data_IF_058235207404
#
_entry.id   IF_058235207404
#
_cell.length_a   1.000
_cell.length_b   1.000
_cell.length_c   1.000
_cell.angle_alpha   90.00
_cell.angle_beta   90.00
_cell.angle_gamma   90.00
#
_symmetry.space_group_name_H-M   'P 1'
#
loop_
_entity.id
_entity.type
_entity.pdbx_description
1 polymer ?
#
# COMPACT_ATOMS: atom_id res chain seq x y z
N UNK A 1 -22.80 0.24 1.90
CA UNK A 1 -22.00 1.49 1.15
C UNK A 1 -21.15 0.66 -0.09
N UNK A 2 -20.92 2.35 -0.55
CA UNK A 2 -19.47 1.83 -2.02
C UNK A 2 -18.64 2.10 -1.25
N UNK A 3 -17.79 1.20 -1.53
CA UNK A 3 -16.01 1.53 -1.42
C UNK A 3 -15.18 1.30 -3.01
N UNK A 4 -14.22 2.28 -3.14
CA UNK A 4 -13.54 2.11 -4.62
C UNK A 4 -12.16 1.96 -3.80
N UNK A 5 -11.36 0.38 -3.47
CA UNK A 5 -10.24 -0.26 -3.24
C UNK A 5 -9.00 0.35 -4.25
N UNK A 6 -8.17 0.60 -4.01
CA UNK A 6 -6.67 0.51 -4.38
C UNK A 6 -5.66 0.08 -3.55
N UNK A 7 -4.20 -0.05 -4.25
CA UNK A 7 -3.09 -0.33 -3.30
C UNK A 7 -1.80 0.01 -4.44
N UNK A 8 -0.85 0.13 -3.75
CA UNK A 8 0.39 0.64 -4.17
C UNK A 8 0.80 1.82 -5.50
N UNK A 9 -0.13 2.33 -4.92
CA UNK A 9 0.52 3.80 -5.77
C UNK A 9 2.05 4.53 -5.99
N UNK A 10 2.50 4.16 -4.80
CA UNK A 10 3.49 4.18 -5.10
C UNK A 10 4.28 5.42 -5.75
N UNK A 11 3.29 6.99 -5.43
CA UNK A 11 3.67 8.29 -6.26
C UNK A 11 2.66 8.51 -7.41
N UNK A 12 2.56 7.48 -8.00
CA UNK A 12 2.24 7.38 -9.20
C UNK A 12 0.84 8.38 -9.30
N UNK A 13 0.28 9.75 -9.09
CA UNK A 13 -0.71 10.10 -8.90
C UNK A 13 -1.93 10.34 -10.32
N UNK A 14 -1.30 10.54 -11.23
CA UNK A 14 -1.77 10.55 -12.11
C UNK A 14 -2.32 9.28 -12.95
N UNK A 15 -1.83 7.99 -12.90
CA UNK A 15 -2.83 6.72 -12.96
C UNK A 15 -3.29 6.31 -11.82
N UNK A 16 -3.50 7.07 -11.17
CA UNK A 16 -4.59 6.18 -9.66
C UNK A 16 -5.71 7.64 -9.86
N UNK A 17 -5.28 8.39 -10.43
CA UNK A 17 -6.73 9.92 -10.54
C UNK A 17 -7.54 9.24 -11.93
N UNK A 18 -6.59 8.53 -12.84
CA UNK A 18 -7.39 7.96 -14.04
C UNK A 18 -8.19 6.21 -14.05
N UNK A 19 -7.69 6.15 -12.40
CA UNK A 19 -8.20 4.40 -12.21
C UNK A 19 -9.30 4.63 -11.70
N UNK A 20 -9.44 5.81 -10.56
CA UNK A 20 -10.45 6.51 -9.84
C UNK A 20 -11.49 6.79 -10.98
N UNK A 21 -11.03 7.44 -12.01
CA UNK A 21 -12.27 8.39 -13.11
C UNK A 21 -12.73 7.32 -13.53
N UNK A 22 -12.09 6.43 -14.08
CA UNK A 22 -12.84 5.14 -15.04
C UNK A 22 -13.60 4.10 -14.03
N UNK A 23 -13.67 4.36 -13.30
CA UNK A 23 -14.42 3.61 -12.02
C UNK A 23 -15.71 4.34 -11.86
N UNK A 24 -15.02 5.47 -11.62
CA UNK A 24 -16.61 6.19 -11.57
C UNK A 24 -16.53 7.13 -10.02
N UNK A 25 -15.60 7.01 -9.39
CA UNK A 25 -15.39 7.29 -7.86
C UNK A 25 -15.94 9.21 -7.94
N UNK A 26 -15.13 10.07 -8.53
CA UNK A 26 -15.49 11.20 -8.99
C UNK A 26 -17.09 11.68 -9.09
N UNK A 27 -17.71 10.73 -9.79
CA UNK A 27 -19.53 10.84 -10.51
C UNK A 27 -20.05 10.11 -9.32
N UNK A 28 -19.46 9.65 -8.50
CA UNK A 28 -20.64 8.66 -8.02
C UNK A 28 -21.37 9.85 -6.83
N UNK A 29 -22.53 9.46 -7.05
CA UNK A 29 -23.11 10.30 -5.75
C UNK A 29 -23.84 9.59 -4.74
N UNK A 30 -23.72 8.50 -4.78
CA UNK A 30 -24.68 7.98 -3.84
C UNK A 30 -23.41 7.46 -2.60
N UNK A 31 -23.62 6.98 -1.13
CA UNK A 31 -22.58 6.97 -0.19
C UNK A 31 -21.66 6.11 -0.35
N UNK A 32 -20.11 6.94 -0.33
CA UNK A 32 -18.73 5.98 -0.83
C UNK A 32 -18.00 6.18 0.32
N UNK A 33 -16.80 5.51 0.00
CA UNK A 33 -15.50 6.02 0.54
C UNK A 33 -14.25 5.41 -0.19
N UNK A 34 -13.19 5.89 -0.37
CA UNK A 34 -11.74 5.54 -1.31
C UNK A 34 -11.53 4.72 -0.25
N UNK A 35 -10.82 3.52 -0.07
CA UNK A 35 -9.84 2.69 0.16
C UNK A 35 -8.53 2.23 -0.29
N UNK A 36 -7.77 2.93 0.45
CA UNK A 36 -6.11 2.74 -0.14
C UNK A 36 -5.31 2.13 0.99
N UNK A 37 -4.79 0.51 0.30
CA UNK A 37 -4.25 -0.51 1.12
C UNK A 37 -2.87 -0.25 1.09
N UNK A 38 -2.12 1.14 1.42
CA UNK A 38 -0.87 1.04 1.84
C UNK A 38 -0.29 1.49 0.68
N UNK A 39 1.15 1.62 0.94
CA UNK A 39 2.40 2.00 -0.15
C UNK A 39 2.27 2.93 -1.31
N UNK A 40 1.67 4.14 -0.43
CA UNK A 40 0.80 5.31 -0.84
C UNK A 40 1.74 6.25 -1.77
N UNK A 41 3.38 6.17 -1.66
CA UNK A 41 4.09 6.83 -1.78
C UNK A 41 5.68 5.70 -2.43
N UNK A 42 6.76 6.65 -2.75
CA UNK A 42 7.57 5.70 -2.80
C UNK A 42 7.67 5.55 -4.85
N UNK A 43 8.79 5.94 -5.39
CA UNK A 43 9.22 5.17 -6.63
C UNK A 43 8.24 6.42 -7.53
N UNK A 44 7.35 6.80 -7.80
CA UNK A 44 6.77 7.65 -8.32
C UNK A 44 7.43 9.03 -7.90
N UNK A 45 6.72 10.35 -9.09
CA UNK A 45 7.34 11.50 -8.84
C UNK A 45 5.87 12.63 -8.71
N UNK A 46 5.11 12.06 -7.96
CA UNK A 46 3.96 13.16 -7.67
C UNK A 46 3.69 13.33 -6.46
N UNK A 47 4.51 12.88 -5.38
CA UNK A 47 4.39 12.78 -4.10
C UNK A 47 3.56 14.15 -3.61
N UNK A 48 3.88 15.13 -4.03
CA UNK A 48 3.21 16.52 -3.46
C UNK A 48 1.85 16.59 -3.97
N UNK A 49 1.23 16.48 -5.09
CA UNK A 49 -0.06 16.24 -5.68
C UNK A 49 -1.13 15.13 -4.82
N UNK A 50 0.13 14.44 -4.72
CA UNK A 50 -0.95 12.67 -4.13
C UNK A 50 -1.36 13.10 -2.41
N UNK A 51 -0.02 13.68 -1.81
CA UNK A 51 -0.18 14.31 -0.63
C UNK A 51 -1.21 15.25 -0.45
N UNK A 52 -1.65 15.90 -1.06
CA UNK A 52 -2.98 17.10 -1.30
C UNK A 52 -4.28 16.34 -1.59
N UNK A 53 -4.01 15.32 -2.28
CA UNK A 53 -5.53 14.83 -2.89
C UNK A 53 -5.90 14.01 -1.48
N UNK A 54 -4.63 13.31 -0.81
CA UNK A 54 -5.50 12.37 0.34
C UNK A 54 -5.88 12.99 1.57
N UNK A 55 -5.20 14.86 2.02
CA UNK A 55 -5.63 15.34 2.93
C UNK A 55 -7.31 16.15 2.64
N UNK A 56 -7.40 16.50 1.14
CA UNK A 56 -8.50 16.62 1.22
C UNK A 56 -9.87 15.70 0.96
N UNK A 57 -9.46 14.37 0.49
CA UNK A 57 -10.45 13.24 1.03
C UNK A 57 -10.32 13.19 2.50
N UNK A 58 -9.33 13.36 3.55
CA UNK A 58 -9.35 13.13 4.78
C UNK A 58 -10.46 14.20 5.77
N UNK A 59 -10.39 15.39 5.03
CA UNK A 59 -10.98 16.45 5.18
C UNK A 59 -12.75 16.52 5.55
N UNK A 60 -12.87 15.73 3.62
CA UNK A 60 -14.43 15.40 3.46
C UNK A 60 -14.64 13.84 4.11
N UNK A 61 -13.91 13.48 5.30
CA UNK A 61 -14.16 11.98 5.87
C UNK A 61 -14.90 10.94 4.63
N UNK A 62 -14.16 10.78 3.44
CA UNK A 62 -14.04 9.91 2.51
C UNK A 62 -12.97 8.89 1.75
N UNK A 63 -12.19 9.31 2.52
CA UNK A 63 -10.69 8.11 2.72
C UNK A 63 -10.62 7.11 3.93
N UNK A 64 -10.00 6.02 3.63
CA UNK A 64 -9.81 4.88 4.91
C UNK A 64 -8.38 4.67 4.29
N UNK A 65 -7.65 5.21 5.35
CA UNK A 65 -5.81 4.30 4.94
C UNK A 65 -5.53 3.28 5.38
N UNK A 66 -5.07 2.27 5.20
CA UNK A 66 -4.68 1.09 5.46
C UNK A 66 -2.58 1.45 5.52
N UNK A 67 -2.17 1.18 6.45
CA UNK A 67 -0.81 1.50 5.98
C UNK A 67 0.09 0.29 5.59
N UNK A 68 0.74 0.52 4.73
CA UNK A 68 1.84 -0.27 3.74
C UNK A 68 2.95 -0.43 4.73
N UNK A 69 3.99 -1.09 4.17
CA UNK A 69 5.55 -1.39 4.63
C UNK A 69 5.97 0.03 4.17
N UNK A 70 5.82 0.45 2.79
CA UNK A 70 6.54 1.94 2.51
C UNK A 70 6.53 3.27 3.51
N UNK A 71 5.36 3.01 4.40
CA UNK A 71 5.17 3.95 4.95
C UNK A 71 5.65 3.84 6.53
N UNK A 72 6.10 2.52 6.91
CA UNK A 72 7.01 1.77 7.86
C UNK A 72 8.32 2.13 7.51
N UNK A 73 9.12 2.48 5.90
CA UNK A 73 10.18 2.79 5.41
C UNK A 73 10.48 4.52 6.11
N UNK A 74 9.34 5.06 5.61
CA UNK A 74 9.56 6.32 5.78
C UNK A 74 9.30 7.04 7.47
N UNK A 75 9.12 6.12 8.11
CA UNK A 75 9.30 6.54 9.69
C UNK A 75 10.66 5.93 10.34
N UNK A 76 11.29 4.91 9.46
CA UNK A 76 12.58 4.78 9.75
C UNK A 76 13.23 5.23 9.08
N UNK A 77 13.15 6.03 7.74
CA UNK A 77 14.04 6.63 7.43
C UNK A 77 14.37 8.26 8.18
N UNK A 78 13.42 8.70 8.85
CA UNK A 78 13.28 9.96 9.24
C UNK A 78 13.45 9.66 10.69
N UNK A 79 13.72 8.46 11.47
CA UNK A 79 13.97 8.64 12.94
C UNK A 79 14.88 7.42 13.80
N UNK A 80 15.67 7.15 12.58
CA UNK A 80 16.71 6.24 12.68
C UNK A 80 18.00 7.16 12.73
N UNK A 81 18.75 6.98 14.01
CA UNK A 81 19.67 7.85 14.67
C UNK A 81 20.92 7.44 13.65
N UNK A 82 21.82 8.15 13.20
CA UNK A 82 23.23 8.40 11.94
C UNK A 82 23.79 6.63 11.69
N UNK A 83 24.04 6.97 10.82
CA UNK A 83 24.85 6.27 9.29
C UNK A 83 23.36 5.61 8.85
N UNK A 84 22.21 6.08 8.38
CA UNK A 84 21.47 5.69 7.71
C UNK A 84 21.55 4.68 6.69
N UNK A 85 21.74 3.76 6.47
CA UNK A 85 21.80 3.16 5.17
C UNK A 85 20.61 3.82 4.29
N UNK A 86 21.58 4.87 3.26
CA UNK A 86 20.60 5.85 2.60
C UNK A 86 20.71 5.20 1.18
N UNK A 87 21.19 3.91 1.05
CA UNK A 87 21.30 3.29 -0.36
C UNK A 87 19.92 2.43 -0.26
N UNK A 88 19.85 2.23 0.91
CA UNK A 88 18.39 1.25 0.88
C UNK A 88 16.85 1.99 0.57
N UNK A 89 16.86 3.38 2.10
CA UNK A 89 15.79 3.88 1.15
C UNK A 89 15.58 4.87 0.00
N UNK A 90 17.39 5.03 -0.67
CA UNK A 90 17.28 5.28 -2.11
C UNK A 90 16.62 4.51 -3.00
N UNK A 91 16.73 2.80 -3.01
CA UNK A 91 16.68 1.64 -3.50
C UNK A 91 15.27 1.97 -3.64
N UNK A 92 14.55 1.84 -2.66
CA UNK A 92 12.77 2.06 -2.34
C UNK A 92 12.33 3.33 -2.42
N UNK A 93 12.85 4.33 -3.03
CA UNK A 93 12.43 5.47 -3.63
C UNK A 93 11.78 6.23 -2.08
N UNK A 94 12.14 5.66 -1.30
CA UNK A 94 11.44 6.43 -0.18
C UNK A 94 12.39 8.11 0.35
N UNK A 95 13.74 7.53 0.10
CA UNK A 95 14.69 9.04 0.08
C UNK A 95 14.30 10.27 -0.93
N UNK A 96 14.05 9.87 -1.99
CA UNK A 96 13.25 10.67 -3.21
C UNK A 96 11.82 10.63 -2.49
N UNK A 97 11.10 10.38 -2.05
CA UNK A 97 9.65 10.63 -1.35
C UNK A 97 9.55 11.77 -0.52
N UNK A 98 10.77 11.66 0.69
CA UNK A 98 10.83 12.58 1.11
C UNK A 98 11.75 13.92 0.83
N UNK A 99 12.62 13.94 -0.33
CA UNK A 99 12.61 15.09 -1.36
C UNK A 99 11.85 15.84 -2.07
N UNK A 100 11.41 15.43 -2.16
CA UNK A 100 9.96 15.87 -3.26
C UNK A 100 8.88 16.42 -2.06
N UNK A 101 8.71 15.51 -1.13
CA UNK A 101 7.54 16.49 -0.02
C UNK A 101 8.37 17.73 1.05
N UNK A 102 9.29 17.33 0.67
CA UNK A 102 10.22 18.81 1.60
C UNK A 102 10.57 19.58 1.16
N UNK A 103 11.00 19.44 -0.60
CA UNK A 103 11.86 20.24 -1.14
C UNK A 103 12.69 20.54 -1.29
N UNK A 104 13.54 19.77 0.00
CA UNK A 104 15.08 20.07 -0.07
C UNK A 104 16.10 19.55 -0.75
N UNK A 105 16.99 20.52 -1.41
CA UNK A 105 18.11 20.19 -2.40
C UNK A 105 18.70 18.58 -1.87
N UNK A 106 19.16 17.85 -2.84
CA UNK A 106 19.42 16.53 -2.81
C UNK A 106 20.65 16.65 -1.76
N UNK A 107 21.51 17.38 -2.52
CA UNK A 107 23.56 17.94 -1.84
C UNK A 107 22.97 18.30 -0.53
N UNK A 108 22.38 18.97 -0.51
CA UNK A 108 22.07 19.52 1.07
C UNK A 108 21.22 18.42 1.93
N UNK A 109 20.55 17.58 1.63
CA UNK A 109 19.75 16.54 2.20
C UNK A 109 21.21 15.48 2.57
N UNK A 110 21.74 15.35 1.94
CA UNK A 110 23.51 14.43 2.04
C UNK A 110 24.01 14.89 3.06
N UNK A 111 24.04 16.24 2.90
CA UNK A 111 25.21 17.23 4.68
C UNK A 111 24.53 17.35 5.19
N UNK A 112 23.40 17.95 5.32
CA UNK A 112 22.54 18.41 6.24
C UNK A 112 21.37 16.96 6.98
N UNK A 113 21.99 16.14 6.91
CA UNK A 113 20.99 14.91 7.14
C UNK A 113 19.64 14.91 8.13
N UNK A 114 19.93 15.37 9.38
CA UNK A 114 19.45 15.68 10.52
C UNK A 114 18.29 16.74 10.31
N UNK A 115 18.46 18.03 8.91
CA UNK A 115 17.44 18.86 8.61
C UNK A 115 16.71 18.42 7.83
N UNK A 116 17.61 17.96 7.19
CA UNK A 116 16.63 17.19 6.24
C UNK A 116 15.34 16.03 6.75
N UNK A 117 15.80 15.60 7.95
CA UNK A 117 14.91 13.99 8.52
C UNK A 117 14.26 14.86 9.74
N UNK A 118 14.04 16.45 10.02
CA UNK A 118 13.21 17.15 10.95
C UNK A 118 12.48 18.09 9.66
N UNK A 119 13.09 18.56 8.72
CA UNK A 119 12.04 19.23 7.42
C UNK A 119 10.54 18.06 7.01
N UNK A 120 11.25 16.08 6.80
CA UNK A 120 10.42 15.51 6.54
C UNK A 120 9.56 15.56 7.84
N UNK A 121 9.71 14.90 9.15
CA UNK A 121 9.36 15.00 10.43
C UNK A 121 8.03 16.45 10.23
N UNK A 122 7.74 17.62 9.06
CA UNK A 122 7.15 18.25 9.26
C UNK A 122 6.19 18.24 8.30
N UNK A 123 6.67 17.10 7.58
CA UNK A 123 5.52 16.99 6.21
C UNK A 123 3.59 16.60 6.96
N UNK A 124 3.24 17.42 6.09
CA UNK A 124 1.72 16.63 6.49
C UNK A 124 1.53 14.97 6.58
N UNK A 125 2.16 14.30 5.52
CA UNK A 125 3.06 12.99 5.60
C UNK A 125 3.06 12.06 7.01
N UNK A 126 4.46 12.69 7.57
CA UNK A 126 3.93 12.33 8.71
C UNK A 126 3.44 12.57 10.13
N UNK A 127 2.93 13.65 9.81
CA UNK A 127 2.34 14.33 10.85
C UNK A 127 0.81 14.02 11.14
N UNK A 128 -0.11 14.06 9.59
CA UNK A 128 -0.81 13.79 9.43
C UNK A 128 -1.86 12.32 9.03
N UNK A 129 -1.02 11.96 7.91
CA UNK A 129 -1.51 10.94 7.00
C UNK A 129 -0.88 9.38 7.80
N UNK A 130 0.32 9.37 7.69
CA UNK A 130 0.51 8.22 8.38
C UNK A 130 0.20 7.66 9.81
N UNK A 131 -0.05 9.24 10.90
CA UNK A 131 -1.20 8.49 12.10
C UNK A 131 -2.34 8.34 11.87
N UNK A 132 -3.04 8.53 11.22
CA UNK A 132 -4.32 8.14 10.71
C UNK A 132 -4.77 6.66 10.17
N UNK A 133 -3.25 6.17 9.44
CA UNK A 133 -3.78 4.97 8.92
C UNK A 133 -3.77 3.62 9.81
N UNK A 134 -5.10 2.57 9.68
CA UNK A 134 -5.47 1.69 10.15
C UNK A 134 -4.68 0.38 9.66
N UNK A 135 -4.23 -0.80 10.61
CA UNK A 135 -3.43 -2.05 10.39
C UNK A 135 -4.38 -2.45 9.80
N UNK A 136 -5.77 -2.76 9.70
CA UNK A 136 -6.80 -3.22 8.94
C UNK A 136 -7.75 -2.60 9.06
N UNK A 137 -9.24 -2.64 7.80
CA UNK A 137 -10.67 -2.15 7.90
C UNK A 137 -11.20 -3.22 7.76
N UNK A 138 -12.20 -3.40 8.44
CA UNK A 138 -13.65 -4.56 7.77
C UNK A 138 -14.99 -3.84 7.59
N UNK A 139 -15.66 -4.79 7.04
CA UNK A 139 -16.98 -4.86 6.62
C UNK A 139 -17.38 -5.61 6.67
N UNK A 140 -18.87 -6.40 6.48
CA UNK A 140 -19.62 -7.39 6.47
C UNK A 140 -18.87 -8.80 6.05
N UNK A 141 -18.71 -8.56 4.85
CA UNK A 141 -17.97 -9.47 3.66
C UNK A 141 -16.29 -9.36 3.43
N UNK A 142 -15.87 -8.14 4.12
CA UNK A 142 -14.57 -8.28 3.60
C UNK A 142 -13.55 -7.91 4.98
N UNK A 143 -12.11 -8.12 4.58
CA UNK A 143 -11.57 -7.70 5.55
C UNK A 143 -10.26 -7.08 4.77
N UNK A 144 -9.82 -5.85 5.05
CA UNK A 144 -8.93 -5.18 3.81
C UNK A 144 -7.89 -4.47 4.54
N UNK A 145 -6.25 -4.81 4.10
CA UNK A 145 -5.10 -4.98 4.73
C UNK A 145 -3.91 -4.42 3.52
N UNK A 146 -2.64 -4.27 3.86
CA UNK A 146 -2.02 -3.96 2.93
C UNK A 146 -1.24 -5.49 2.67
N UNK A 147 -0.54 -6.39 2.84
CA UNK A 147 0.05 -7.35 2.38
C UNK A 147 -1.00 -8.52 2.80
N UNK A 148 -0.81 -8.96 4.40
CA UNK A 148 -1.76 -9.81 4.92
C UNK A 148 -2.10 -9.56 6.23
N UNK A 149 -3.08 -10.69 6.31
CA UNK A 149 -3.36 -10.55 8.22
C UNK A 149 -2.32 -11.26 8.82
N UNK A 150 -1.98 -10.92 10.29
CA UNK A 150 -0.95 -11.83 11.01
C UNK A 150 -1.04 -13.24 10.77
N UNK A 151 0.04 -13.81 10.74
CA UNK A 151 -0.03 -15.43 10.22
C UNK A 151 1.65 -15.66 10.74
N UNK A 152 1.34 -17.00 10.79
CA UNK A 152 3.02 -17.40 10.88
C UNK A 152 3.32 -17.70 9.96
N UNK A 153 4.83 -17.29 9.58
CA UNK A 153 5.61 -17.95 8.31
C UNK A 153 6.36 -19.26 8.50
N UNK A 154 6.10 -20.10 8.11
CA UNK A 154 6.89 -21.69 7.94
C UNK A 154 8.01 -21.67 7.10
N UNK A 155 9.05 -22.29 7.73
CA UNK A 155 10.27 -22.81 6.90
C UNK A 155 10.13 -23.36 5.35
N UNK A 156 8.99 -23.87 4.97
CA UNK A 156 8.63 -24.06 3.29
C UNK A 156 7.93 -22.99 2.58
N UNK A 157 8.39 -21.98 3.15
CA UNK A 157 7.51 -20.17 2.77
C UNK A 157 5.76 -20.35 3.20
N UNK A 158 5.33 -21.72 3.16
CA UNK A 158 3.86 -21.53 3.87
C UNK A 158 3.61 -20.55 5.31
N UNK A 159 2.19 -20.36 5.26
CA UNK A 159 1.70 -19.54 6.35
C UNK A 159 1.37 -20.48 7.37
N UNK A 160 1.18 -20.29 8.93
CA UNK A 160 0.15 -20.72 9.58
C UNK A 160 -0.80 -19.59 10.00
N UNK A 161 -2.11 -19.75 9.93
CA UNK A 161 -3.64 -19.28 9.77
C UNK A 161 -3.66 -19.18 11.62
N UNK A 162 -3.70 -17.92 11.82
CA UNK A 162 -4.51 -17.08 13.75
C UNK A 162 -4.97 -16.84 13.62
N UNK A 163 -6.35 -17.42 14.35
CA UNK A 163 -7.65 -17.07 14.38
C UNK A 163 -8.05 -15.39 15.00
N UNK A 164 -6.84 -15.66 15.73
CA UNK A 164 -6.94 -14.33 16.94
C UNK A 164 -6.18 -13.41 16.19
N UNK A 165 -6.18 -12.94 15.15
CA UNK A 165 -5.13 -11.68 13.92
C UNK A 165 -5.37 -10.29 14.31
N UNK A 166 -6.96 -10.32 14.81
CA UNK A 166 -7.63 -9.02 14.84
C UNK A 166 -7.07 -8.46 16.60
N UNK A 167 -6.76 -9.51 17.27
CA UNK A 167 -5.70 -8.89 18.51
C UNK A 167 -4.47 -8.93 18.00
N UNK A 168 -3.97 -9.11 17.33
CA UNK A 168 -1.98 -9.00 16.87
C UNK A 168 -1.07 -7.79 17.68
N UNK A 169 -0.15 -7.81 18.05
CA UNK A 169 0.45 -6.87 18.40
C UNK A 169 1.24 -5.74 17.06
N UNK A 170 1.35 -4.46 17.34
CA UNK A 170 2.32 -3.88 16.37
C UNK A 170 3.55 -4.56 15.89
N UNK A 171 4.35 -5.62 16.42
CA UNK A 171 5.16 -6.09 15.47
C UNK A 171 4.39 -7.29 14.54
N UNK A 172 3.51 -7.73 14.76
CA UNK A 172 2.83 -8.84 13.69
C UNK A 172 2.25 -7.99 12.90
N UNK A 173 2.17 -6.82 12.83
CA UNK A 173 1.33 -6.32 11.77
C UNK A 173 2.13 -5.58 10.83
N UNK A 174 3.48 -5.70 11.63
CA UNK A 174 4.44 -4.95 10.22
C UNK A 174 5.12 -5.93 9.84
N UNK A 175 5.23 -7.48 10.21
CA UNK A 175 5.70 -8.18 9.18
C UNK A 175 4.69 -8.78 8.52
N UNK A 176 3.00 -8.78 8.85
CA UNK A 176 2.22 -9.08 8.02
C UNK A 176 2.26 -7.98 6.88
N UNK A 177 2.80 -7.04 6.68
CA UNK A 177 2.76 -5.76 5.97
C UNK A 177 3.55 -6.27 4.75
N UNK A 178 4.66 -7.55 5.02
CA UNK A 178 5.39 -7.93 4.43
C UNK A 178 4.99 -9.47 3.23
N UNK A 179 3.93 -9.74 3.94
CA UNK A 179 3.55 -10.98 3.65
C UNK A 179 3.03 -11.05 1.99
N UNK A 180 3.77 -12.39 1.67
CA UNK A 180 2.84 -12.67 -0.05
C UNK A 180 0.99 -12.78 0.52
N UNK A 181 0.13 -12.52 0.29
CA UNK A 181 -1.21 -12.73 0.38
C UNK A 181 -1.91 -14.05 0.04
N UNK A 182 -1.34 -13.80 -1.43
CA UNK A 182 -1.32 -14.69 -2.92
C UNK A 182 -1.10 -16.59 -1.82
N UNK A 183 0.30 -16.76 -1.57
CA UNK A 183 0.50 -17.71 -0.60
C UNK A 183 0.17 -17.79 0.51
N UNK A 184 0.01 -16.56 1.26
CA UNK A 184 -0.99 -16.65 2.66
C UNK A 184 -2.30 -17.26 2.21
N UNK A 185 -3.04 -16.66 2.24
CA UNK A 185 -4.51 -17.32 1.45
C UNK A 185 -4.28 -18.73 1.29
N UNK A 186 -3.83 -19.76 0.91
CA UNK A 186 -3.48 -20.92 0.43
C UNK A 186 -3.98 -22.07 2.10
N UNK A 187 -3.64 -21.12 3.16
CA UNK A 187 -3.74 -22.04 4.43
C UNK A 187 -4.82 -20.87 5.34
N UNK A 188 -5.17 -19.91 4.93
CA UNK A 188 -6.00 -19.31 5.72
C UNK A 188 -7.14 -20.19 6.41
N UNK A 189 -7.89 -19.93 7.22
CA UNK A 189 -9.41 -20.21 7.34
C UNK A 189 -10.22 -19.13 8.20
N UNK A 190 -9.78 -17.79 7.26
CA UNK A 190 -11.21 -16.75 7.53
C UNK A 190 -12.37 -16.72 6.88
N UNK A 191 -13.30 -16.69 7.34
CA UNK A 191 -14.91 -16.81 6.82
C UNK A 191 -15.21 -15.34 5.88
N UNK A 192 -14.13 -14.17 6.03
CA UNK A 192 -13.99 -12.90 5.08
C UNK A 192 -13.35 -13.27 4.20
N UNK A 193 -13.83 -12.37 3.13
CA UNK A 193 -12.54 -12.32 1.63
C UNK A 193 -11.77 -10.91 2.19
N UNK A 194 -10.45 -11.66 1.93
CA UNK A 194 -9.15 -10.39 2.25
C UNK A 194 -8.97 -9.83 0.66
N UNK A 195 -8.93 -8.35 0.94
CA UNK A 195 -8.44 -7.56 -0.32
C UNK A 195 -7.09 -7.01 0.33
N UNK A 196 -6.11 -7.16 -0.68
CA UNK A 196 -5.19 -6.64 -0.38
C UNK A 196 -4.40 -6.18 -1.31
N UNK A 197 -2.85 -5.49 -1.17
CA UNK A 197 -1.73 -5.20 -2.07
C UNK A 197 -0.75 -5.89 -2.19
N UNK A 198 0.63 -4.99 -1.74
CA UNK A 198 2.03 -5.31 -1.89
C UNK A 198 2.45 -6.35 -2.64
N UNK A 199 1.68 -7.35 -2.91
CA UNK A 199 2.93 -8.38 -4.13
C UNK A 199 1.81 -8.52 -5.64
N UNK A 200 2.42 -8.23 -6.25
CA UNK A 200 1.91 -7.92 -7.77
C UNK A 200 1.20 -8.76 -8.21
N UNK A 201 -0.70 -8.78 -8.91
CA UNK A 201 -1.11 -9.77 -9.11
C UNK A 201 -0.75 -10.60 -10.14
N UNK A 202 0.41 -9.96 -11.10
CA UNK A 202 0.82 -11.23 -11.94
C UNK A 202 1.35 -12.34 -11.27
N UNK A 203 1.86 -12.58 -9.98
CA UNK A 203 2.17 -13.54 -9.98
C UNK A 203 1.23 -14.13 -9.35
N UNK A 204 0.01 -14.12 -8.93
CA UNK A 204 -1.40 -15.07 -8.83
C UNK A 204 -1.51 -15.78 -10.49
N UNK A 205 -1.59 -14.84 -10.98
CA UNK A 205 -2.37 -15.41 -12.47
C UNK A 205 -1.20 -16.37 -12.64
N UNK A 206 0.10 -16.33 -12.52
CA UNK A 206 1.53 -16.61 -13.11
C UNK A 206 1.30 -17.92 -12.25
N UNK A 207 1.59 -17.71 -10.93
CA UNK A 207 1.63 -19.17 -9.99
C UNK A 207 0.09 -20.18 -9.83
N UNK A 208 -0.75 -19.16 -9.70
CA UNK A 208 -2.08 -20.74 -9.68
C UNK A 208 -2.84 -20.50 -10.38
N UNK A 209 -2.92 -19.61 -11.72
CA UNK A 209 -3.86 -19.32 -12.37
C UNK A 209 -3.32 -20.30 -14.07
N UNK A 210 -2.11 -20.50 -14.06
CA UNK A 210 -0.89 -20.71 -14.95
C UNK A 210 -1.19 -19.75 -16.06
N UNK A 211 -1.42 -18.88 -15.41
CA UNK A 211 -1.89 -17.84 -17.04
C UNK A 211 -0.34 -16.72 -17.15
N UNK A 212 0.45 -16.28 -18.44
CA UNK A 212 1.17 -15.56 -18.62
C UNK A 212 2.52 -15.94 -17.86
N UNK A 213 3.45 -14.86 -17.60
CA UNK A 213 4.36 -14.56 -17.01
C UNK A 213 4.09 -13.61 -15.95
N UNK A 214 5.29 -13.58 -14.54
CA UNK A 214 5.17 -12.71 -13.75
C UNK A 214 5.81 -11.62 -13.94
N UNK A 215 6.52 -11.39 -15.28
CA UNK A 215 7.19 -10.20 -15.75
C UNK A 215 7.38 -10.60 -17.25
N UNK A 216 7.32 -10.31 -18.10
CA UNK A 216 6.65 -10.54 -19.33
C UNK A 216 5.83 -9.86 -20.10
N UNK A 217 6.11 -10.24 -21.12
CA UNK A 217 5.07 -9.25 -22.42
C UNK A 217 3.85 -9.69 -21.76
N UNK A 218 3.56 -10.67 -21.17
CA UNK A 218 2.21 -11.55 -21.08
C UNK A 218 2.22 -11.59 -19.84
N UNK A 219 2.50 -11.02 -19.01
CA UNK A 219 1.97 -10.71 -17.52
C UNK A 219 0.84 -9.86 -17.37
N UNK A 220 0.00 -10.43 -16.82
CA UNK A 220 -1.40 -9.96 -16.37
C UNK A 220 -1.42 -9.66 -14.81
N UNK A 221 -1.39 -8.08 -15.02
CA UNK A 221 -1.40 -7.28 -13.66
C UNK A 221 -2.75 -6.82 -13.43
N UNK A 222 -3.94 -7.71 -13.92
CA UNK A 222 -5.53 -6.77 -13.43
C UNK A 222 -5.39 -8.22 -12.26
N UNK A 223 -6.74 -7.14 -11.38
CA UNK A 223 -6.98 -8.03 -10.24
C UNK A 223 -7.17 -9.72 -9.88
N UNK A 224 -6.56 -10.25 -9.11
CA UNK A 224 -6.34 -11.25 -9.00
C UNK A 224 -7.22 -11.78 -7.80
N UNK A 225 -8.36 -13.00 -8.60
CA UNK A 225 -9.17 -13.62 -7.37
C UNK A 225 -8.78 -15.08 -7.08
N UNK A 226 -8.22 -15.54 -5.85
CA UNK A 226 -8.52 -16.79 -5.63
C UNK A 226 -9.51 -16.98 -4.22
N UNK A 227 -9.08 -18.41 -3.85
CA UNK A 227 -10.36 -18.53 -2.39
C UNK A 227 -10.10 -17.92 -1.58
N UNK A 228 -10.49 -17.18 -0.60
CA UNK A 228 -10.55 -15.99 0.23
C UNK A 228 -9.75 -15.05 0.16
N UNK A 229 -9.41 -14.60 -1.24
CA UNK A 229 -8.84 -13.55 -1.35
C UNK A 229 -8.97 -12.27 -2.56
N UNK A 230 -8.46 -11.37 -2.90
CA UNK A 230 -9.13 -10.22 -3.96
C UNK A 230 -7.52 -9.69 -3.75
N UNK A 231 -6.60 -10.06 -4.45
CA UNK A 231 -5.09 -9.76 -4.21
C UNK A 231 -4.95 -7.91 -5.59
N UNK A 232 -4.74 -7.13 -5.30
CA UNK A 232 -4.99 -5.77 -6.41
C UNK A 232 -3.66 -5.09 -6.94
N UNK A 233 -3.06 -5.27 -6.13
CA UNK A 233 -1.17 -4.60 -6.70
C UNK A 233 -1.14 -5.14 -8.36
N UNK A 234 -1.41 -4.12 -8.92
CA UNK A 234 -0.92 -3.48 -10.52
C UNK A 234 0.37 -3.51 -11.02
N UNK A 235 1.53 -3.65 -9.94
CA UNK A 235 2.34 -3.29 -9.64
C UNK A 235 2.90 -1.97 -10.37
N UNK A 236 2.25 -1.03 -10.26
CA UNK A 236 2.15 0.40 -10.79
C UNK A 236 3.66 1.19 -11.67
N UNK A 237 4.20 0.72 -11.03
CA UNK A 237 6.04 1.53 -11.37
C UNK A 237 6.39 0.71 -12.47
N UNK A 238 6.25 -0.58 -12.81
CA UNK A 238 6.30 -1.64 -13.98
C UNK A 238 5.27 -1.45 -14.96
N UNK A 239 3.89 -1.55 -14.37
CA UNK A 239 2.77 -1.49 -15.33
C UNK A 239 2.09 -0.41 -15.89
N UNK A 240 2.60 0.51 -15.19
CA UNK A 240 2.05 2.22 -15.64
C UNK A 240 0.39 2.04 -14.94
N UNK A 241 -0.28 1.46 -14.19
CA UNK A 241 -1.46 0.73 -14.13
C UNK A 241 -1.73 1.21 -12.30
N UNK A 242 -2.70 1.50 -12.32
CA UNK A 242 -3.65 1.14 -10.42
C UNK A 242 -4.74 0.24 -10.72
N UNK A 243 -4.88 -0.85 -10.24
CA UNK A 243 -6.31 -1.34 -10.28
C UNK A 243 -7.37 -0.41 -9.03
N UNK A 244 -8.21 -0.39 -9.36
CA UNK A 244 -9.68 -0.01 -9.13
C UNK A 244 -10.84 -0.85 -8.70
N UNK A 245 -10.76 -1.55 -7.35
CA UNK A 245 -12.22 -2.44 -7.31
C UNK A 245 -13.09 -1.64 -6.23
N UNK A 246 -14.39 -2.30 -6.65
CA UNK A 246 -15.43 -1.40 -6.90
C UNK A 246 -16.12 -2.39 -5.62
N UNK A 247 -16.52 -1.87 -4.46
CA UNK A 247 -16.92 -3.41 -3.67
C UNK A 247 -18.47 -2.35 -3.11
N UNK A 248 -19.63 -3.19 -2.88
CA UNK A 248 -20.89 -2.68 -2.45
C UNK A 248 -20.79 -3.59 -1.16
N UNK A 249 -21.02 -3.22 0.33
CA UNK A 249 -21.15 -3.83 1.49
C UNK A 249 -21.36 -3.01 2.23
#
# INVERSE_FOLDING_TARGET
>A
MRYYVISDVHGYYTQMKSALEKAGFFSDTTPHKLIMLGDLFDRGHEAKQFQQFILEQMEQDKIILIRGNHEDLFVELVTTDAGMPYSYHKSNGTYDTALQLTGFDPVMASIRHYDFADAAKDTPFYKEIIPAMLDYFETEHYAFTHGWIPSIPNRDKSYSYISSWREADREQWNQARWFNGMDAAQTADENKTIVCGHWHTSYGHSKYEHKGSEFGEDADFSPYYGPGIIAIDACTAFSGKVNCLVIED
#
